data_IF_466038246942
#
_entry.id   IF_466038246942
#
_cell.length_a   1.000
_cell.length_b   1.000
_cell.length_c   1.000
_cell.angle_alpha   90.00
_cell.angle_beta   90.00
_cell.angle_gamma   90.00
#
_symmetry.space_group_name_H-M   'P 1'
#
loop_
_entity.id
_entity.type
_entity.pdbx_description
1 polymer ?
#
# COMPACT_ATOMS: atom_id res chain seq x y z
N UNK A 1 -3.63 18.33 -10.70
CA UNK A 1 -3.79 17.63 -9.37
C UNK A 1 -3.49 16.01 -9.64
N UNK A 2 -2.43 15.30 -9.47
CA UNK A 2 -2.46 14.23 -9.20
C UNK A 2 -3.15 13.31 -8.08
N UNK A 3 -3.99 12.15 -8.49
CA UNK A 3 -4.51 11.83 -7.67
C UNK A 3 -4.39 10.81 -6.82
N UNK A 4 -4.34 10.66 -4.99
CA UNK A 4 -4.15 9.73 -4.48
C UNK A 4 -4.41 8.15 -4.30
N UNK A 5 -5.52 7.82 -5.39
CA UNK A 5 -5.84 6.93 -5.96
C UNK A 5 -5.35 6.16 -7.33
N UNK A 6 -5.95 5.12 -7.80
CA UNK A 6 -6.00 4.54 -8.93
C UNK A 6 -7.05 3.49 -9.18
N UNK A 7 -7.95 3.85 -10.22
CA UNK A 7 -8.71 3.38 -10.50
C UNK A 7 -9.85 2.78 -9.11
N UNK A 8 -10.13 3.97 -8.45
CA UNK A 8 -10.65 3.88 -6.92
C UNK A 8 -10.01 2.72 -6.01
N UNK A 9 -8.74 2.36 -6.23
CA UNK A 9 -8.20 1.59 -5.30
C UNK A 9 -7.09 2.74 -4.51
N UNK A 10 -6.67 3.12 -2.93
CA UNK A 10 -6.48 3.97 -2.23
C UNK A 10 -5.07 2.93 -1.55
N UNK A 11 -3.99 3.47 -0.86
CA UNK A 11 -2.95 2.75 -0.45
C UNK A 11 -3.37 3.53 1.14
N UNK A 12 -3.12 2.52 1.90
CA UNK A 12 -3.41 2.48 3.88
C UNK A 12 -2.09 2.46 4.13
N UNK A 13 -1.79 2.95 5.36
CA UNK A 13 -0.89 3.11 6.13
C UNK A 13 -1.27 2.28 7.33
N UNK A 14 -0.80 1.22 7.59
CA UNK A 14 -1.25 0.33 8.67
C UNK A 14 -0.78 0.37 9.80
N UNK A 15 0.69 0.46 9.82
CA UNK A 15 1.65 0.71 11.19
C UNK A 15 3.08 1.50 10.09
N UNK A 16 3.73 1.83 10.67
CA UNK A 16 5.22 2.33 10.25
C UNK A 16 6.07 1.57 9.32
N UNK A 17 6.13 0.37 9.30
CA UNK A 17 6.38 -1.21 8.08
C UNK A 17 5.14 -1.48 6.94
N UNK A 18 4.11 -1.22 7.13
CA UNK A 18 3.04 -2.07 6.13
C UNK A 18 2.16 -1.39 5.57
N UNK A 19 1.76 -1.36 4.77
CA UNK A 19 1.00 -0.58 3.79
C UNK A 19 0.04 -1.93 2.94
N UNK A 20 -1.00 -1.61 3.16
CA UNK A 20 -2.39 -2.47 2.36
C UNK A 20 -2.98 -1.24 0.83
N UNK A 21 -3.40 -2.17 0.19
CA UNK A 21 -4.17 -1.61 -0.68
C UNK A 21 -5.72 -2.35 -0.86
N UNK A 22 -6.48 -1.38 -1.01
CA UNK A 22 -7.72 -1.58 -0.95
C UNK A 22 -9.09 -0.28 -1.29
N UNK A 23 -9.95 -0.87 -1.34
CA UNK A 23 -11.07 0.26 -2.31
C UNK A 23 -11.83 1.56 -1.00
N UNK A 24 -11.49 1.25 0.25
CA UNK A 24 -12.20 1.71 1.10
C UNK A 24 -11.04 1.44 2.79
N UNK A 25 -11.02 2.39 3.62
CA UNK A 25 -9.90 2.02 4.87
C UNK A 25 -10.73 0.98 5.86
N UNK A 26 -12.04 0.71 5.35
CA UNK A 26 -12.68 -0.35 6.52
C UNK A 26 -12.54 -1.84 6.08
N UNK A 27 -12.38 -2.29 4.59
CA UNK A 27 -11.66 -3.10 3.88
C UNK A 27 -10.22 -3.45 4.46
N UNK A 28 -9.54 -2.09 4.24
CA UNK A 28 -7.90 -2.37 4.56
C UNK A 28 -7.78 -2.74 6.17
N UNK A 29 -8.51 -2.33 7.38
CA UNK A 29 -8.05 -2.57 8.22
C UNK A 29 -9.03 -4.21 8.34
N UNK A 30 -10.10 -4.43 7.76
CA UNK A 30 -10.53 -6.17 8.13
C UNK A 30 -9.41 -6.93 7.62
N UNK A 31 -8.79 -6.07 6.52
CA UNK A 31 -7.99 -7.37 6.07
C UNK A 31 -6.51 -7.62 6.64
N UNK A 32 -6.17 -6.60 7.22
CA UNK A 32 -4.98 -6.39 7.70
C UNK A 32 -5.36 -6.98 9.37
N UNK A 33 -6.12 -6.83 9.87
CA UNK A 33 -6.57 -7.58 11.26
C UNK A 33 -6.69 -9.14 10.97
N UNK A 34 -6.97 -9.85 10.06
CA UNK A 34 -6.70 -11.53 10.13
C UNK A 34 -5.62 -11.68 9.67
N UNK A 35 -4.31 -10.75 9.74
CA UNK A 35 -2.58 -11.60 9.08
C UNK A 35 -1.70 -10.44 9.87
N UNK A 36 -2.47 -9.57 10.70
CA UNK A 36 -1.23 -8.98 12.10
C UNK A 36 -2.40 -8.97 13.10
N UNK A 37 -0.99 -9.04 14.47
CA UNK A 37 -1.53 -8.58 15.64
C UNK A 37 -2.27 -7.13 15.92
N UNK A 38 -3.39 -7.17 16.85
CA UNK A 38 -4.47 -5.94 17.23
C UNK A 38 -3.22 -5.10 17.75
N UNK A 39 -2.04 -4.15 16.65
CA UNK A 39 -1.69 -3.21 17.48
C UNK A 39 -2.24 -2.09 16.70
N UNK A 40 -2.94 -0.73 16.88
CA UNK A 40 -3.50 0.41 17.29
C UNK A 40 -4.03 0.81 15.82
N UNK A 41 -4.81 -0.32 15.50
CA UNK A 41 -5.60 0.63 14.00
C UNK A 41 -6.01 2.22 14.06
N UNK A 42 -5.41 2.86 15.37
CA UNK A 42 -6.32 4.06 15.44
C UNK A 42 -5.36 5.00 14.44
N UNK A 43 -4.48 4.49 13.87
CA UNK A 43 -3.37 5.60 13.01
C UNK A 43 -3.38 5.22 11.34
N UNK A 44 -4.36 3.98 10.96
CA UNK A 44 -4.22 4.20 9.91
C UNK A 44 -4.82 5.35 9.15
N UNK A 45 -4.34 5.73 7.94
CA UNK A 45 -3.55 6.59 6.87
C UNK A 45 -3.81 6.57 5.95
N UNK A 46 -4.65 7.10 4.76
CA UNK A 46 -4.70 6.85 3.61
C UNK A 46 -3.78 8.04 3.03
N UNK A 47 -2.45 7.18 2.39
CA UNK A 47 -1.35 7.90 1.31
C UNK A 47 -2.14 9.09 0.33
N UNK A 48 -1.83 10.21 0.48
CA UNK A 48 -1.75 11.50 -0.22
C UNK A 48 -0.98 11.40 -1.33
N UNK A 49 -1.50 11.85 -2.30
CA UNK A 49 -0.44 11.84 -4.22
C UNK A 49 0.76 12.10 -4.05
N UNK A 50 1.22 13.01 -3.25
CA UNK A 50 2.80 13.23 -2.93
C UNK A 50 3.50 12.13 -2.08
N UNK A 51 2.71 11.16 -1.05
CA UNK A 51 3.54 9.98 -0.50
C UNK A 51 3.38 8.72 -1.62
N UNK A 52 2.56 8.87 -2.52
CA UNK A 52 2.51 7.51 -3.04
C UNK A 52 3.56 7.94 -4.41
N UNK A 53 4.18 9.15 -4.85
CA UNK A 53 4.76 9.87 -5.65
C UNK A 53 6.54 9.75 -4.99
N UNK A 54 6.63 9.65 -3.80
CA UNK A 54 7.95 9.78 -2.40
C UNK A 54 8.28 8.25 -2.04
N UNK A 55 7.23 7.49 -1.45
CA UNK A 55 7.48 6.24 -1.55
C UNK A 55 7.75 5.00 -2.47
N UNK A 56 8.99 4.26 -1.92
CA UNK A 56 9.72 3.66 -2.80
C UNK A 56 9.43 2.03 -2.52
N UNK A 57 9.17 1.77 -3.53
CA UNK A 57 9.05 0.12 -3.27
C UNK A 57 9.90 -0.83 -4.23
N UNK A 58 10.53 -1.69 -3.55
CA UNK A 58 11.91 -2.76 -4.17
C UNK A 58 11.14 -3.69 -4.57
N UNK A 59 11.21 -4.01 -6.43
CA UNK A 59 10.93 -4.98 -6.98
C UNK A 59 11.49 -6.19 -6.50
N UNK A 60 12.82 -6.52 -5.93
CA UNK A 60 13.10 -7.50 -5.60
C UNK A 60 13.69 -7.41 -3.92
N UNK A 61 13.68 -8.18 -3.54
CA UNK A 61 14.49 -8.45 -2.38
C UNK A 61 15.64 -8.30 -2.08
N UNK A 62 16.45 -7.96 -3.31
CA UNK A 62 17.69 -7.55 -2.76
C UNK A 62 17.99 -5.61 -3.08
N UNK A 63 18.93 -5.15 -1.75
CA UNK A 63 19.03 -3.91 -1.56
C UNK A 63 19.40 -3.36 -2.84
N UNK A 64 19.82 -3.55 -3.75
CA UNK A 64 20.48 -2.92 -4.94
C UNK A 64 19.03 -3.34 -6.45
N UNK A 65 18.39 -3.84 -6.06
CA UNK A 65 17.31 -4.14 -7.04
C UNK A 65 16.87 -2.28 -7.37
N UNK A 66 15.89 -2.32 -8.29
CA UNK A 66 15.59 -0.88 -8.90
C UNK A 66 14.16 -0.69 -7.75
N UNK A 67 14.28 0.33 -7.43
CA UNK A 67 13.29 0.69 -7.45
C UNK A 67 12.10 1.59 -8.06
N UNK A 68 10.71 1.03 -7.82
CA UNK A 68 10.02 2.28 -8.29
C UNK A 68 9.01 2.92 -7.20
N UNK A 69 7.97 3.88 -7.78
CA UNK A 69 7.18 4.93 -6.76
C UNK A 69 6.29 4.03 -6.27
N UNK A 70 5.06 4.00 -5.48
CA UNK A 70 4.11 3.76 -4.64
C UNK A 70 2.94 3.86 -5.97
N UNK A 71 2.89 4.98 -6.51
CA UNK A 71 2.49 4.86 -7.25
C UNK A 71 2.37 4.32 -8.83
N UNK A 72 3.55 3.77 -9.00
CA UNK A 72 4.19 2.62 -10.05
C UNK A 72 3.47 1.53 -9.68
N UNK A 73 3.90 0.73 -8.41
CA UNK A 73 3.36 -0.55 -8.20
C UNK A 73 1.87 -0.07 -7.87
N UNK A 74 1.13 0.61 -7.23
CA UNK A 74 -0.60 0.65 -7.46
C UNK A 74 -0.75 0.53 -9.04
N UNK A 75 -0.26 1.39 -10.22
CA UNK A 75 -0.44 1.77 -10.87
C UNK A 75 -0.38 -0.06 -12.08
N UNK A 76 0.75 -0.81 -11.72
CA UNK A 76 1.33 -2.59 -11.84
C UNK A 76 -0.36 -2.82 -11.57
N UNK A 77 -0.63 -3.36 -10.28
CA UNK A 77 -1.74 -4.13 -9.97
C UNK A 77 -2.73 -4.11 -10.06
N UNK A 78 -3.53 -2.75 -10.30
CA UNK A 78 -4.53 -2.38 -11.11
C UNK A 78 -4.52 -2.66 -12.52
N UNK A 79 -3.60 -2.95 -13.23
CA UNK A 79 -3.58 -3.18 -14.55
C UNK A 79 -3.54 -4.78 -14.87
N UNK A 80 -2.80 -5.52 -14.02
CA UNK A 80 -2.45 -6.58 -13.84
C UNK A 80 -4.08 -7.64 -13.36
N UNK A 81 -4.73 -6.24 -12.99
CA UNK A 81 -6.36 -6.70 -12.88
C UNK A 81 -6.39 -7.38 -11.55
N UNK A 82 -5.42 -7.10 -10.50
CA UNK A 82 -5.25 -7.95 -9.20
C UNK A 82 -6.42 -7.86 -8.13
N UNK A 83 -6.61 -8.80 -7.06
CA UNK A 83 -7.76 -8.79 -6.07
C UNK A 83 -7.35 -7.52 -4.74
N UNK A 84 -8.43 -7.40 -4.56
CA UNK A 84 -8.16 -6.24 -3.09
C UNK A 84 -9.41 -6.56 -2.47
N UNK A 85 -8.96 -6.16 -1.12
CA UNK A 85 -7.75 -5.70 -0.43
C UNK A 85 -6.54 -6.57 -0.37
N UNK A 86 -5.43 -6.28 -0.65
CA UNK A 86 -4.11 -7.23 -0.27
C UNK A 86 -2.71 -6.08 0.28
N UNK A 87 -2.10 -7.14 0.88
CA UNK A 87 -1.10 -6.30 1.70
C UNK A 87 -0.14 -5.80 0.15
N UNK A 88 0.18 -4.32 0.59
CA UNK A 88 0.96 -3.36 -1.18
C UNK A 88 1.99 -3.58 -0.50
N UNK A 89 3.06 -3.31 0.58
CA UNK A 89 4.55 -3.46 0.83
C UNK A 89 4.12 -3.71 2.27
N UNK A 90 5.85 -4.21 2.95
CA UNK A 90 6.08 -4.36 3.94
C UNK A 90 7.89 -4.18 4.06
N UNK A 91 8.46 -2.82 5.20
CA UNK A 91 9.71 -2.95 5.39
C UNK A 91 10.35 -3.92 6.10
N UNK A 92 9.66 -5.32 6.95
CA UNK A 92 10.07 -6.07 7.51
C UNK A 92 11.11 -6.92 6.88
N UNK A 93 12.41 -6.87 6.93
CA UNK A 93 12.96 -7.54 6.20
C UNK A 93 14.11 -8.21 7.25
#
# INVERSE_FOLDING_TARGET
MTKNHINGVYVFEMNDCDWVAARCKEDAIQFYGEIALPEDFENVQELNAQELDAKQFHIDDDRRSPTISFRQRLQQLVDASETFPQLFATTEF
#
